data_IF_443141457248
#
_entry.id   IF_443141457248
#
_cell.length_a   1.000
_cell.length_b   1.000
_cell.length_c   1.000
_cell.angle_alpha   90.00
_cell.angle_beta   90.00
_cell.angle_gamma   90.00
#
_symmetry.space_group_name_H-M   'P 1'
#
loop_
_entity.id
_entity.type
_entity.pdbx_description
1 polymer ?
#
# COMPACT_ATOMS: atom_id res chain seq x y z
N UNK A 1 -29.24 -17.29 -27.34
CA UNK A 1 -28.21 -16.18 -27.12
C UNK A 1 -26.89 -16.57 -26.42
N UNK A 2 -26.03 -16.30 -27.38
CA UNK A 2 -24.76 -16.62 -26.88
C UNK A 2 -23.93 -15.33 -25.84
N UNK A 3 -24.29 -16.07 -24.66
CA UNK A 3 -23.44 -15.94 -23.08
C UNK A 3 -21.95 -16.14 -23.33
N UNK A 4 -21.60 -15.41 -23.70
CA UNK A 4 -19.75 -15.67 -24.02
C UNK A 4 -19.75 -14.95 -22.85
N UNK A 5 -18.57 -16.02 -21.61
CA UNK A 5 -18.54 -16.00 -20.44
C UNK A 5 -17.63 -14.09 -20.30
N UNK A 6 -17.64 -13.71 -19.12
CA UNK A 6 -16.76 -12.35 -19.19
C UNK A 6 -15.51 -12.44 -19.11
N UNK A 7 -14.85 -13.54 -18.87
CA UNK A 7 -13.02 -13.93 -18.93
C UNK A 7 -13.17 -14.00 -20.82
N UNK A 8 -13.71 -14.92 -21.50
CA UNK A 8 -13.43 -15.02 -22.59
C UNK A 8 -13.77 -13.30 -23.75
N UNK A 9 -14.79 -12.83 -23.27
CA UNK A 9 -14.60 -11.70 -23.60
C UNK A 9 -13.50 -10.74 -23.50
N UNK A 10 -13.05 -10.83 -22.35
CA UNK A 10 -11.93 -10.21 -21.56
C UNK A 10 -10.70 -10.20 -22.16
N UNK A 11 -10.24 -11.75 -22.35
CA UNK A 11 -9.52 -12.42 -23.65
C UNK A 11 -9.48 -12.04 -25.05
N UNK A 12 -10.30 -12.17 -25.49
CA UNK A 12 -10.33 -11.55 -26.79
C UNK A 12 -10.04 -9.95 -27.04
N UNK A 13 -10.76 -9.23 -26.01
CA UNK A 13 -10.45 -7.48 -25.99
C UNK A 13 -9.06 -7.63 -25.57
N UNK A 14 -8.02 -8.05 -24.41
CA UNK A 14 -6.65 -7.91 -24.53
C UNK A 14 -5.94 -8.63 -26.01
N UNK A 15 -6.10 -9.82 -26.38
CA UNK A 15 -5.53 -9.86 -27.74
C UNK A 15 -5.67 -9.07 -28.87
N UNK A 16 -6.76 -8.02 -28.87
CA UNK A 16 -7.37 -6.90 -30.25
C UNK A 16 -6.44 -5.87 -29.61
N UNK A 17 -6.24 -5.79 -28.41
CA UNK A 17 -5.69 -4.47 -28.15
C UNK A 17 -4.38 -5.02 -28.01
N UNK A 18 -3.74 -5.68 -28.14
CA UNK A 18 -2.26 -5.72 -27.83
C UNK A 18 -1.63 -5.50 -26.43
N UNK A 19 -2.71 -5.85 -25.42
CA UNK A 19 -2.55 -5.66 -23.98
C UNK A 19 -1.75 -6.40 -23.60
N UNK A 20 -0.39 -6.64 -24.01
CA UNK A 20 0.28 -8.13 -23.47
C UNK A 20 0.15 -7.82 -21.49
N UNK A 21 -1.20 -9.12 -20.83
CA UNK A 21 -0.77 -9.49 -19.67
C UNK A 21 0.67 -9.42 -19.66
N UNK A 22 1.27 -8.12 -19.64
CA UNK A 22 2.78 -7.68 -18.97
C UNK A 22 3.33 -8.82 -17.73
N UNK A 23 3.96 -9.65 -18.04
CA UNK A 23 4.22 -10.50 -17.08
C UNK A 23 5.14 -9.31 -15.97
N UNK A 24 4.64 -9.36 -14.89
CA UNK A 24 5.54 -8.55 -14.07
C UNK A 24 6.88 -9.16 -13.72
N UNK A 25 7.66 -7.66 -13.21
CA UNK A 25 9.41 -8.66 -13.12
C UNK A 25 9.16 -9.71 -12.14
N UNK A 26 9.87 -10.74 -12.91
CA UNK A 26 9.91 -12.42 -12.43
C UNK A 26 11.35 -12.39 -12.00
N UNK A 27 12.05 -11.63 -12.02
CA UNK A 27 13.13 -12.39 -11.78
C UNK A 27 13.79 -10.86 -10.80
N UNK A 28 14.60 -10.64 -9.65
CA UNK A 28 15.27 -10.31 -8.83
C UNK A 28 16.06 -8.64 -9.70
N UNK A 29 16.68 -9.12 -10.91
CA UNK A 29 17.38 -8.09 -11.48
C UNK A 29 16.09 -7.21 -12.64
N UNK A 30 14.56 -7.99 -12.61
CA UNK A 30 13.85 -6.96 -12.80
C UNK A 30 12.85 -6.11 -11.88
N UNK A 31 13.29 -6.44 -11.05
CA UNK A 31 12.58 -5.75 -9.37
C UNK A 31 13.70 -4.32 -9.65
N UNK A 32 15.56 -5.16 -9.58
CA UNK A 32 16.09 -3.56 -9.13
C UNK A 32 15.81 -2.86 -10.21
N UNK A 33 15.63 -2.95 -11.72
CA UNK A 33 15.38 -2.16 -12.76
C UNK A 33 13.92 -1.41 -12.53
N UNK A 34 12.93 -2.13 -12.02
CA UNK A 34 11.86 -1.46 -11.59
C UNK A 34 12.19 -0.24 -10.48
N UNK A 35 12.97 -0.57 -9.68
CA UNK A 35 13.51 0.18 -8.70
C UNK A 35 13.95 1.55 -8.76
N UNK A 36 15.08 1.42 -9.88
CA UNK A 36 15.38 2.30 -10.68
C UNK A 36 15.09 3.47 -11.23
N UNK A 37 13.73 3.12 -11.96
CA UNK A 37 13.16 3.88 -12.44
C UNK A 37 12.27 4.52 -11.83
N UNK A 38 11.79 4.15 -10.48
CA UNK A 38 11.16 4.80 -9.90
C UNK A 38 11.70 5.59 -8.81
N UNK A 39 12.98 5.68 -8.98
CA UNK A 39 13.89 6.61 -8.38
C UNK A 39 14.57 7.75 -9.16
N UNK A 40 14.65 7.43 -10.15
CA UNK A 40 14.99 8.28 -11.16
C UNK A 40 13.72 8.97 -11.56
N UNK A 41 12.50 8.83 -11.51
CA UNK A 41 11.33 9.47 -11.83
C UNK A 41 10.68 10.01 -10.36
N UNK A 42 11.18 9.56 -9.34
CA UNK A 42 11.01 10.93 -8.22
C UNK A 42 9.66 9.46 -7.56
N UNK A 43 9.29 8.94 -8.23
CA UNK A 43 7.88 8.40 -7.75
C UNK A 43 8.08 7.49 -6.26
N UNK A 44 9.62 7.27 -5.76
CA UNK A 44 9.53 6.57 -4.81
C UNK A 44 9.73 7.72 -3.70
N UNK A 45 9.42 8.63 -3.94
CA UNK A 45 9.50 10.40 -3.04
C UNK A 45 8.28 9.97 -2.15
N UNK A 46 8.30 10.03 -0.70
CA UNK A 46 7.06 9.93 0.10
C UNK A 46 6.28 11.47 0.03
N UNK A 47 5.83 11.78 -1.01
CA UNK A 47 4.64 12.99 -1.16
C UNK A 47 3.80 12.92 -0.47
N UNK A 48 3.84 13.78 0.67
CA UNK A 48 2.30 14.38 1.61
C UNK A 48 0.92 14.46 0.49
N UNK A 49 0.49 12.99 0.15
CA UNK A 49 -0.68 13.54 -0.81
C UNK A 49 -1.61 13.94 0.42
N UNK A 50 -2.35 14.74 0.59
CA UNK A 50 -3.80 15.24 1.35
C UNK A 50 -4.62 14.12 1.42
N UNK A 51 -4.67 13.79 2.84
CA UNK A 51 -5.26 12.38 3.63
C UNK A 51 -4.69 11.76 3.74
N UNK A 52 -3.69 11.44 3.08
CA UNK A 52 -2.67 10.05 3.66
C UNK A 52 -1.66 10.35 4.26
N UNK A 53 -1.16 9.67 5.46
CA UNK A 53 -0.10 9.89 6.41
C UNK A 53 1.40 9.30 5.43
N UNK A 54 2.15 10.09 5.72
CA UNK A 54 3.32 9.89 4.82
C UNK A 54 4.31 8.61 5.30
N UNK A 55 4.81 7.71 4.67
CA UNK A 55 5.19 6.43 4.85
C UNK A 55 6.48 6.52 6.04
N UNK A 56 7.24 7.84 6.36
CA UNK A 56 7.43 7.89 8.02
C UNK A 56 6.75 8.22 8.69
N UNK A 57 5.69 9.37 8.74
CA UNK A 57 4.79 8.66 9.59
C UNK A 57 3.95 7.35 9.92
N UNK A 58 3.68 6.89 9.00
CA UNK A 58 2.80 4.84 9.07
C UNK A 58 4.02 4.08 9.82
N UNK A 59 5.62 4.75 9.70
CA UNK A 59 6.72 3.95 10.15
C UNK A 59 6.76 4.19 11.60
N UNK A 60 6.72 5.51 12.26
CA UNK A 60 6.62 5.62 13.48
C UNK A 60 6.11 5.22 14.28
N UNK A 61 4.10 5.26 13.81
CA UNK A 61 3.08 4.96 14.26
C UNK A 61 3.29 3.21 14.52
N UNK A 62 3.96 2.72 13.45
CA UNK A 62 3.96 0.68 13.60
C UNK A 62 4.84 0.57 14.90
N UNK A 63 6.45 1.51 14.98
CA UNK A 63 7.12 1.20 16.19
C UNK A 63 6.75 1.35 17.22
N UNK A 64 5.99 2.74 17.22
CA UNK A 64 5.23 2.70 18.99
C UNK A 64 4.13 1.60 19.20
N UNK A 65 3.47 0.98 18.41
CA UNK A 65 2.62 -0.08 18.39
C UNK A 65 3.68 -1.35 18.58
N UNK A 66 4.39 -1.28 18.07
CA UNK A 66 5.01 -2.31 17.94
C UNK A 66 6.02 -2.91 19.71
N UNK A 67 6.41 -1.57 20.21
CA UNK A 67 6.74 -1.44 21.61
C UNK A 67 5.85 -1.97 22.22
N UNK A 68 4.37 -1.66 21.93
CA UNK A 68 3.53 -1.98 23.03
C UNK A 68 2.67 -3.02 23.05
N UNK A 69 3.04 -3.83 21.95
CA UNK A 69 2.77 -5.38 21.96
C UNK A 69 3.64 -5.98 22.96
N UNK A 70 4.77 -5.75 23.41
CA UNK A 70 5.89 -6.53 24.55
C UNK A 70 4.93 -6.06 25.89
N UNK A 71 4.01 -4.97 26.27
CA UNK A 71 3.74 -5.32 27.09
C UNK A 71 2.42 -5.72 27.46
N UNK A 72 2.03 -5.91 26.70
CA UNK A 72 0.89 -7.35 26.82
C UNK A 72 -0.71 -6.97 26.60
N UNK A 73 -1.04 -6.05 26.27
CA UNK A 73 -1.86 -5.10 25.83
C UNK A 73 -2.00 -4.59 24.79
N UNK A 74 -2.93 -5.72 24.36
CA UNK A 74 -3.28 -5.68 23.17
C UNK A 74 -5.53 -5.43 22.34
N UNK A 75 -5.80 -4.54 22.88
CA UNK A 75 -7.33 -3.98 22.62
C UNK A 75 -6.63 -2.58 21.78
N UNK A 76 -7.70 -3.11 20.44
CA UNK A 76 -7.65 -1.38 19.65
C UNK A 76 -7.95 -0.51 20.40
N UNK A 77 -9.15 -0.06 21.46
CA UNK A 77 -8.83 1.11 22.35
C UNK A 77 -8.26 1.80 22.77
N UNK A 78 -7.03 0.44 23.28
CA UNK A 78 -6.36 0.92 24.08
C UNK A 78 -4.87 1.46 23.21
N UNK A 79 -4.46 0.87 22.09
CA UNK A 79 -3.52 1.43 20.97
C UNK A 79 -4.24 2.99 20.46
N UNK A 80 -5.67 2.79 20.11
CA UNK A 80 -6.13 4.44 19.49
C UNK A 80 -5.86 5.26 20.81
N UNK A 81 -5.65 4.91 22.37
CA UNK A 81 -5.96 6.22 23.21
C UNK A 81 -4.58 6.84 23.02
N UNK A 82 -3.21 5.21 23.34
CA UNK A 82 -2.31 5.97 22.76
C UNK A 82 -1.18 6.59 21.92
N UNK A 83 -1.84 6.16 20.65
CA UNK A 83 -1.86 6.50 19.83
C UNK A 83 -2.12 7.98 19.78
N UNK A 84 -2.92 8.91 19.80
CA UNK A 84 -4.06 10.21 20.04
C UNK A 84 -2.93 10.65 21.33
N UNK A 85 -2.35 10.25 22.18
CA UNK A 85 -1.54 11.44 23.41
C UNK A 85 -0.36 11.42 22.46
N UNK A 86 0.58 10.21 21.45
CA UNK A 86 1.51 10.55 20.92
C UNK A 86 1.89 11.67 19.74
N UNK A 87 0.32 11.24 18.87
CA UNK A 87 0.07 12.15 17.60
C UNK A 87 -1.61 12.35 17.44
N UNK A 88 -1.48 13.33 18.05
CA UNK A 88 -3.05 13.90 18.23
C UNK A 88 -3.77 13.85 17.06
N UNK A 89 -3.38 14.10 15.41
CA UNK A 89 -3.56 14.15 14.04
C UNK A 89 -4.67 12.91 13.97
N UNK A 90 -4.05 11.29 14.47
CA UNK A 90 -4.84 10.48 14.35
C UNK A 90 -5.82 10.08 15.88
N UNK A 91 -6.29 10.94 16.44
CA UNK A 91 -7.85 10.34 17.34
C UNK A 91 -9.08 10.51 16.80
N UNK A 92 -8.86 11.17 15.51
CA UNK A 92 -10.38 10.90 15.00
C UNK A 92 -10.53 9.52 13.94
N UNK A 93 -9.65 8.78 13.88
CA UNK A 93 -9.51 7.43 13.07
C UNK A 93 -10.32 6.20 14.09
N UNK A 94 -10.13 6.85 15.15
CA UNK A 94 -10.86 4.95 16.03
C UNK A 94 -12.14 5.14 17.08
N UNK A 95 -12.83 6.80 17.05
CA UNK A 95 -13.79 7.25 17.27
C UNK A 95 -15.10 5.93 16.50
#
# INVERSE_FOLDING_TARGET
>A
MNEESATVALHKFRLLKNVQTGKGPSTVADLIKVVQRLEETGSLEDRVRSGRPSLRQTLSVRETLASDSSVGSNSAREAGRRLAYHHPRYATFFM
#
